data_IF_437309637698
#
_entry.id   IF_437309637698
#
_cell.length_a   1.000
_cell.length_b   1.000
_cell.length_c   1.000
_cell.angle_alpha   90.00
_cell.angle_beta   90.00
_cell.angle_gamma   90.00
#
_symmetry.space_group_name_H-M   'P 1'
#
loop_
_entity.id
_entity.type
_entity.pdbx_description
1 polymer ?
#
# COMPACT_ATOMS: atom_id res chain seq x y z
N UNK A 1 2.24 8.05 -18.78
CA UNK A 1 1.58 6.56 -18.83
C UNK A 1 0.47 7.13 -17.41
N UNK A 2 -0.70 7.48 -17.47
CA UNK A 2 -1.87 7.46 -16.45
C UNK A 2 -2.21 6.14 -15.76
N UNK A 3 -1.70 6.06 -15.07
CA UNK A 3 -2.18 5.10 -14.11
C UNK A 3 -3.42 5.61 -13.57
N UNK A 4 -4.67 5.08 -14.07
CA UNK A 4 -5.70 4.71 -13.46
C UNK A 4 -6.12 3.42 -13.00
N UNK A 5 -5.96 3.44 -12.02
CA UNK A 5 -6.64 2.28 -10.94
C UNK A 5 -8.40 2.46 -11.35
N UNK A 6 -9.18 1.58 -11.97
CA UNK A 6 -10.53 2.12 -11.80
C UNK A 6 -10.83 0.29 -11.93
N UNK A 7 -10.96 -0.37 -10.50
CA UNK A 7 -11.78 -1.81 -10.44
C UNK A 7 -13.03 -1.26 -10.59
N UNK A 8 -13.94 -1.52 -11.95
CA UNK A 8 -15.14 -1.56 -12.16
C UNK A 8 -15.70 -2.70 -11.83
N UNK A 9 -16.82 -3.30 -10.78
CA UNK A 9 -16.96 -4.70 -10.68
C UNK A 9 -17.41 -5.25 -11.97
N UNK A 10 -17.78 -4.66 -13.32
CA UNK A 10 -18.64 -5.42 -14.26
C UNK A 10 -18.06 -5.74 -15.24
N UNK A 11 -16.80 -5.79 -15.32
CA UNK A 11 -16.04 -6.92 -16.34
C UNK A 11 -15.67 -8.11 -15.93
N UNK A 12 -16.84 -8.78 -16.55
CA UNK A 12 -16.68 -10.82 -16.11
C UNK A 12 -16.28 -10.91 -17.61
N UNK A 13 -14.55 -10.77 -17.80
CA UNK A 13 -13.76 -11.41 -19.27
C UNK A 13 -13.56 -12.44 -18.19
N UNK A 14 -14.24 -13.76 -18.52
CA UNK A 14 -13.34 -14.89 -18.31
C UNK A 14 -11.84 -14.92 -17.69
N UNK A 15 -11.37 -14.21 -16.46
CA UNK A 15 -9.40 -14.35 -16.19
C UNK A 15 -9.17 -15.11 -16.43
N UNK A 16 -8.77 -16.11 -17.39
CA UNK A 16 -7.59 -17.77 -17.20
C UNK A 16 -7.36 -17.61 -15.99
N UNK A 17 -7.54 -17.73 -14.86
CA UNK A 17 -7.17 -17.71 -13.44
C UNK A 17 -5.90 -18.51 -13.27
N UNK A 18 -5.99 -19.67 -13.56
CA UNK A 18 -5.19 -20.75 -13.06
C UNK A 18 -3.56 -20.34 -13.87
N UNK A 19 -4.16 -19.49 -15.46
CA UNK A 19 -2.45 -18.73 -15.89
C UNK A 19 -1.97 -17.24 -15.31
N UNK A 20 -3.14 -16.81 -14.51
CA UNK A 20 -2.17 -15.69 -13.60
C UNK A 20 -2.09 -16.01 -12.25
N UNK A 21 -2.53 -16.91 -11.64
CA UNK A 21 -2.02 -17.65 -10.62
C UNK A 21 -0.46 -18.44 -10.66
N UNK A 22 -0.12 -18.55 -11.85
CA UNK A 22 0.82 -19.08 -12.03
C UNK A 22 2.00 -17.92 -12.37
N UNK A 23 1.20 -17.49 -12.71
CA UNK A 23 2.66 -15.69 -13.19
C UNK A 23 2.18 -14.88 -11.91
N UNK A 24 1.56 -15.05 -11.02
CA UNK A 24 1.88 -14.92 -9.56
C UNK A 24 2.89 -15.79 -8.88
N UNK A 25 2.51 -16.55 -9.04
CA UNK A 25 3.85 -17.63 -8.33
C UNK A 25 5.43 -17.31 -8.91
N UNK A 26 5.39 -17.07 -9.65
CA UNK A 26 6.56 -16.39 -10.33
C UNK A 26 7.15 -14.85 -10.79
N UNK A 27 6.05 -14.39 -10.15
CA UNK A 27 6.59 -12.98 -9.64
C UNK A 27 7.54 -12.85 -8.36
N UNK A 28 8.38 -11.90 -8.40
CA UNK A 28 9.24 -11.67 -7.26
C UNK A 28 9.09 -10.29 -6.58
N UNK A 29 8.98 -10.58 -5.28
CA UNK A 29 9.10 -9.44 -4.21
C UNK A 29 9.81 -8.07 -4.82
N UNK A 30 10.95 -8.57 -5.36
CA UNK A 30 11.41 -6.91 -5.66
C UNK A 30 10.47 -6.66 -6.44
N UNK A 31 9.74 -7.00 -7.75
CA UNK A 31 8.99 -6.11 -8.78
C UNK A 31 7.59 -5.84 -8.07
N UNK A 32 7.20 -6.40 -7.36
CA UNK A 32 6.13 -5.67 -6.65
C UNK A 32 6.62 -4.89 -5.96
N UNK A 33 7.55 -4.67 -5.28
CA UNK A 33 8.44 -3.26 -4.78
C UNK A 33 8.28 -2.31 -5.56
N UNK A 34 9.07 -2.61 -6.98
CA UNK A 34 9.46 -1.80 -7.47
C UNK A 34 8.10 -0.98 -8.82
N UNK A 35 7.17 -1.69 -8.82
CA UNK A 35 5.99 -1.11 -9.23
C UNK A 35 5.40 -0.25 -8.36
N UNK A 36 5.11 -0.55 -6.40
CA UNK A 36 4.43 0.36 -5.70
C UNK A 36 5.25 1.48 -5.59
N UNK A 37 6.93 1.08 -5.68
CA UNK A 37 7.62 2.25 -5.61
C UNK A 37 7.02 3.24 -6.70
N UNK A 38 7.31 3.19 -7.89
CA UNK A 38 7.15 3.82 -9.17
C UNK A 38 5.73 4.39 -9.08
N UNK A 39 4.36 3.85 -8.87
CA UNK A 39 3.47 4.37 -8.40
C UNK A 39 3.25 5.32 -7.80
N UNK A 40 3.52 5.22 -6.48
CA UNK A 40 3.85 6.49 -5.69
C UNK A 40 4.61 7.57 -5.89
N UNK A 41 5.47 7.34 -6.68
CA UNK A 41 6.89 8.12 -6.89
C UNK A 41 5.89 8.88 -8.26
N UNK A 42 5.19 8.85 -9.19
CA UNK A 42 4.26 9.33 -9.65
C UNK A 42 2.80 9.97 -9.25
N UNK A 43 2.26 9.81 -8.62
CA UNK A 43 1.23 10.08 -8.07
C UNK A 43 1.94 11.30 -6.92
N UNK A 44 2.94 10.78 -6.29
CA UNK A 44 3.42 12.12 -5.75
C UNK A 44 3.94 13.32 -6.02
N UNK A 45 4.34 13.12 -7.95
CA UNK A 45 4.62 13.83 -8.81
C UNK A 45 3.52 14.81 -9.30
N UNK A 46 2.51 14.33 -9.49
CA UNK A 46 1.47 14.46 -10.12
C UNK A 46 0.76 15.56 -8.88
N UNK A 47 0.64 14.79 -7.65
CA UNK A 47 -0.09 15.79 -6.94
C UNK A 47 1.04 17.28 -6.66
N UNK A 48 2.33 17.11 -6.56
CA UNK A 48 2.89 18.39 -6.30
C UNK A 48 2.84 19.17 -7.32
N UNK A 49 2.36 18.64 -8.79
CA UNK A 49 2.08 20.09 -9.65
C UNK A 49 0.63 20.65 -9.11
N UNK A 50 -0.39 20.05 -8.77
CA UNK A 50 -1.41 20.49 -8.51
C UNK A 50 -1.15 21.66 -6.91
N UNK A 51 -0.74 22.94 -7.28
CA UNK A 51 -1.00 23.69 -6.38
C UNK A 51 -1.92 23.77 -5.36
N UNK A 52 -3.45 24.04 -5.94
CA UNK A 52 -4.57 24.15 -5.26
C UNK A 52 -4.82 23.25 -3.76
N UNK A 53 -3.87 22.07 -3.79
CA UNK A 53 -4.15 21.01 -3.17
C UNK A 53 -3.29 21.31 -1.81
N UNK A 54 -2.80 22.27 -1.19
CA UNK A 54 -1.62 22.34 -0.21
C UNK A 54 -2.27 22.71 1.27
N UNK A 55 -3.51 23.30 1.23
CA UNK A 55 -4.17 23.57 2.68
C UNK A 55 -4.87 22.13 2.95
N UNK A 56 -5.25 21.08 2.50
CA UNK A 56 -5.87 20.09 3.13
C UNK A 56 -5.36 19.36 3.74
N UNK A 57 -3.88 19.26 3.73
CA UNK A 57 -2.92 18.04 4.30
C UNK A 57 -2.57 18.45 5.46
N UNK A 58 -2.58 19.51 6.39
CA UNK A 58 -2.61 19.78 7.54
C UNK A 58 -3.57 19.13 8.42
N UNK A 59 -4.26 18.62 7.61
CA UNK A 59 -5.39 17.97 9.03
C UNK A 59 -5.22 15.94 8.75
N UNK A 60 -3.83 15.59 8.46
CA UNK A 60 -4.15 14.14 7.82
C UNK A 60 -3.54 13.59 9.20
N UNK A 61 -4.27 12.57 9.56
CA UNK A 61 -3.89 11.90 10.43
C UNK A 61 -2.58 11.16 10.15
N UNK A 62 -1.95 10.95 9.12
CA UNK A 62 -0.52 10.05 7.78
C UNK A 62 0.51 11.61 8.15
N UNK A 63 -0.28 12.57 8.13
CA UNK A 63 1.09 13.15 7.51
C UNK A 63 1.87 13.68 8.93
N UNK A 64 3.29 13.68 8.31
CA UNK A 64 4.83 14.12 9.06
C UNK A 64 5.46 14.99 8.36
N UNK A 65 5.88 15.77 9.82
CA UNK A 65 6.75 16.70 8.99
C UNK A 65 8.30 16.48 8.94
N UNK A 66 8.55 15.59 9.68
CA UNK A 66 9.75 14.99 8.96
C UNK A 66 9.86 13.72 8.01
N UNK A 67 10.17 13.88 6.96
CA UNK A 67 10.12 12.53 5.91
C UNK A 67 11.63 11.87 5.69
N UNK A 68 11.31 11.06 5.65
CA UNK A 68 12.71 10.07 6.10
C UNK A 68 13.54 10.43 4.45
N UNK A 69 14.74 9.78 4.93
CA UNK A 69 15.93 9.93 4.23
C UNK A 69 16.17 9.07 3.14
N UNK A 70 14.76 7.85 3.44
CA UNK A 70 14.99 6.38 2.43
C UNK A 70 13.82 6.96 1.36
N UNK A 71 14.27 6.28 0.11
CA UNK A 71 12.81 6.23 -1.17
C UNK A 71 11.94 5.03 -0.74
N UNK A 72 10.86 4.94 -1.21
CA UNK A 72 10.07 4.34 -1.21
C UNK A 72 10.42 3.21 -1.11
N UNK A 73 10.88 2.25 -2.01
CA UNK A 73 11.86 1.38 -2.52
C UNK A 73 12.50 0.30 -1.50
N UNK A 74 13.18 1.72 -0.71
CA UNK A 74 14.60 1.11 0.42
C UNK A 74 13.68 0.99 1.89
N UNK A 75 12.07 1.80 1.75
CA UNK A 75 11.61 1.76 3.02
C UNK A 75 11.20 0.48 2.76
N UNK A 76 9.96 -0.16 1.99
CA UNK A 76 9.49 -1.42 1.70
C UNK A 76 10.39 -2.44 1.95
N UNK A 77 11.25 -2.56 1.15
CA UNK A 77 12.62 -3.58 1.13
C UNK A 77 12.68 -3.44 3.18
N UNK A 78 13.01 -2.42 3.61
CA UNK A 78 13.51 -2.88 5.14
C UNK A 78 12.10 -3.10 5.73
N UNK A 79 10.44 -2.94 5.39
CA UNK A 79 9.78 -3.59 6.02
C UNK A 79 9.56 -4.67 5.66
N UNK A 80 9.58 -5.34 4.51
CA UNK A 80 9.75 -7.07 4.32
C UNK A 80 11.21 -7.68 4.68
N UNK A 81 12.44 -7.02 5.06
CA UNK A 81 13.41 -7.49 5.33
C UNK A 81 13.02 -8.03 7.10
N UNK A 82 12.72 -7.27 7.62
CA UNK A 82 12.08 -7.44 9.19
C UNK A 82 10.92 -7.92 9.60
N UNK A 83 10.00 -7.97 8.75
CA UNK A 83 8.81 -8.76 9.07
C UNK A 83 8.39 -9.77 7.99
N UNK A 84 9.29 -10.20 7.43
CA UNK A 84 8.93 -11.35 6.20
C UNK A 84 7.47 -11.93 6.12
N UNK A 85 7.47 -10.23 5.33
CA UNK A 85 5.38 -10.46 5.02
C UNK A 85 5.83 -11.06 3.78
N UNK A 86 4.58 -12.04 3.55
CA UNK A 86 4.77 -12.30 2.42
C UNK A 86 4.18 -11.71 1.14
N UNK A 87 4.36 -11.84 0.07
CA UNK A 87 4.19 -11.02 -0.94
C UNK A 87 2.76 -10.76 -1.26
N UNK A 88 2.04 -12.05 -1.31
CA UNK A 88 0.19 -11.88 -0.92
C UNK A 88 0.08 -10.48 -0.19
N UNK A 89 0.10 -10.90 0.76
CA UNK A 89 0.02 -9.77 2.29
C UNK A 89 0.42 -8.22 1.74
N UNK A 90 1.86 -8.43 0.87
CA UNK A 90 2.53 -7.13 0.14
C UNK A 90 1.44 -6.23 -0.40
N UNK A 91 0.82 -7.04 -1.70
CA UNK A 91 0.30 -6.95 -2.12
C UNK A 91 -1.21 -6.11 -2.02
N UNK A 92 -2.21 -7.01 -1.03
CA UNK A 92 -3.30 -6.72 0.07
C UNK A 92 -3.52 -4.97 0.30
N UNK A 93 -1.74 -5.15 0.84
CA UNK A 93 -1.52 -3.54 1.90
C UNK A 93 -1.23 -2.37 0.96
N UNK A 94 -1.01 -2.67 -0.43
CA UNK A 94 -1.57 -1.64 -1.43
C UNK A 94 -2.33 -1.32 -1.78
N UNK A 95 -3.54 -2.24 -2.14
CA UNK A 95 -4.77 -2.31 -2.15
C UNK A 95 -5.63 -1.56 -1.45
N UNK A 96 -5.48 -2.05 0.17
CA UNK A 96 -6.00 -0.85 1.22
C UNK A 96 -5.12 0.68 1.10
N UNK A 97 -4.27 1.00 0.59
CA UNK A 97 -4.24 2.56 0.12
C UNK A 97 -4.53 2.34 -1.08
N UNK A 98 -5.04 2.04 -1.88
CA UNK A 98 -5.67 2.47 -3.11
C UNK A 98 -7.02 2.54 -3.27
N UNK A 99 -7.80 1.80 -1.86
CA UNK A 99 -9.30 2.19 -1.69
C UNK A 99 -9.17 3.31 -0.99
N UNK A 100 -8.41 4.14 0.09
CA UNK A 100 -7.90 4.82 0.45
C UNK A 100 -8.11 6.38 -0.27
N UNK A 101 -7.25 6.25 -1.76
CA UNK A 101 -6.88 6.83 -2.87
C UNK A 101 -8.71 7.01 -3.35
N UNK A 102 -9.20 5.94 -3.51
CA UNK A 102 -10.62 6.42 -4.17
C UNK A 102 -11.62 7.17 -3.97
N UNK A 103 -11.64 5.94 -2.78
CA UNK A 103 -12.87 6.69 -1.61
C UNK A 103 -13.25 7.98 -1.26
N UNK A 104 -11.68 8.84 -0.66
CA UNK A 104 -11.59 9.85 0.08
C UNK A 104 -11.11 11.25 -1.25
N UNK A 105 -10.74 10.61 -2.87
CA UNK A 105 -9.88 11.78 -3.11
C UNK A 105 -9.05 12.25 -2.19
N UNK A 106 -8.09 11.11 -1.25
CA UNK A 106 -7.00 11.59 -0.64
C UNK A 106 -5.32 11.66 -1.52
N UNK A 107 -4.94 12.90 -0.65
CA UNK A 107 -3.66 13.44 -1.55
C UNK A 107 -2.50 12.37 -1.16
N UNK A 108 -1.74 11.83 -2.02
CA UNK A 108 -0.63 10.99 -1.50
C UNK A 108 0.38 12.19 -1.54
N UNK A 109 1.80 12.37 -0.69
CA UNK A 109 2.72 13.07 -0.69
C UNK A 109 3.67 12.61 0.01
N UNK A 110 4.78 13.14 -0.18
CA UNK A 110 6.21 12.79 0.62
C UNK A 110 5.84 12.64 1.95
N UNK A 111 5.23 13.66 2.82
CA UNK A 111 5.04 13.48 4.33
C UNK A 111 3.69 12.40 4.64
N UNK A 112 2.92 12.08 4.07
CA UNK A 112 1.89 10.90 4.44
C UNK A 112 2.24 9.28 3.85
N UNK A 113 3.09 9.41 2.75
CA UNK A 113 3.09 7.92 1.95
C UNK A 113 3.82 7.12 3.10
N UNK A 114 5.13 7.06 3.46
CA UNK A 114 5.19 6.31 4.34
C UNK A 114 4.79 6.01 6.00
N UNK A 115 4.04 6.72 6.50
CA UNK A 115 3.48 6.31 7.83
C UNK A 115 2.03 5.23 6.83
N UNK A 116 1.52 5.79 5.51
CA UNK A 116 0.40 4.76 5.17
C UNK A 116 1.14 3.29 4.94
N UNK A 117 1.95 3.25 4.06
CA UNK A 117 2.90 2.10 4.10
C UNK A 117 2.89 0.94 5.17
N UNK A 118 3.15 1.82 6.44
CA UNK A 118 3.59 1.15 7.52
C UNK A 118 2.73 0.52 7.70
N UNK A 119 1.72 1.19 8.33
CA UNK A 119 0.36 1.04 9.09
C UNK A 119 -0.69 0.03 8.08
N UNK A 120 -0.57 0.29 6.59
CA UNK A 120 -1.33 -0.59 5.82
C UNK A 120 -0.58 -2.43 5.68
N UNK A 121 0.95 -2.10 5.66
CA UNK A 121 1.73 -3.26 5.66
C UNK A 121 0.82 -3.86 7.39
N UNK A 122 1.28 -3.47 8.28
CA UNK A 122 1.04 -3.89 9.64
C UNK A 122 -0.64 -4.67 9.60
N UNK A 123 -1.67 -3.81 9.14
CA UNK A 123 -3.27 -4.30 9.43
C UNK A 123 -3.45 -5.33 8.13
N UNK A 124 -2.59 -6.00 7.22
CA UNK A 124 -2.26 -6.31 6.07
C UNK A 124 -1.65 -7.47 6.90
N UNK A 125 -0.31 -7.82 7.53
CA UNK A 125 -0.16 -8.88 8.28
C UNK A 125 -0.42 -8.93 9.08
N UNK A 126 -1.80 -8.17 10.39
CA UNK A 126 -2.51 -9.20 10.94
C UNK A 126 -3.50 -9.44 10.55
N UNK A 127 -4.38 -9.24 9.53
CA UNK A 127 -5.31 -9.84 8.82
C UNK A 127 -5.04 -11.23 8.16
N UNK A 128 -4.18 -11.11 7.53
CA UNK A 128 -4.04 -11.96 6.18
C UNK A 128 -2.73 -13.31 6.87
N UNK A 129 -1.56 -13.06 7.82
CA UNK A 129 -0.56 -14.19 8.35
C UNK A 129 -1.25 -14.68 9.79
N UNK A 130 -1.13 -16.30 9.42
CA UNK A 130 -1.21 -16.40 10.76
C UNK A 130 0.13 -16.73 12.04
N UNK A 131 1.38 -15.77 11.49
CA UNK A 131 2.24 -15.11 12.24
C UNK A 131 2.20 -14.13 13.11
N UNK A 132 1.43 -14.54 13.93
CA UNK A 132 0.92 -13.60 14.65
C UNK A 132 1.24 -12.83 15.95
N UNK A 133 2.84 -12.98 15.63
CA UNK A 133 3.87 -12.94 16.66
C UNK A 133 4.49 -11.34 16.96
N UNK A 134 4.30 -10.66 16.22
CA UNK A 134 4.75 -9.10 15.61
C UNK A 134 3.69 -8.02 16.20
N UNK A 135 4.74 -7.37 17.37
CA UNK A 135 3.30 -6.59 18.19
C UNK A 135 3.82 -4.96 17.45
N UNK A 136 2.24 -4.47 17.48
CA UNK A 136 2.36 -2.70 17.10
C UNK A 136 4.24 -2.11 17.31
N UNK A 137 4.52 -2.27 18.44
CA UNK A 137 5.71 -1.68 19.05
C UNK A 137 7.00 -2.37 17.93
N UNK A 138 6.47 -3.41 17.42
CA UNK A 138 7.79 -3.90 16.35
C UNK A 138 8.05 -3.04 15.22
N UNK A 139 6.79 -3.09 14.58
CA UNK A 139 6.37 -1.98 13.72
C UNK A 139 6.63 -0.61 13.24
N UNK A 140 6.44 -0.17 15.05
CA UNK A 140 7.13 1.37 15.70
C UNK A 140 8.40 1.49 15.20
N UNK A 141 9.28 0.23 15.91
CA UNK A 141 10.51 0.43 15.26
C UNK A 141 11.22 0.47 14.33
N UNK A 142 10.51 -0.62 13.02
CA UNK A 142 10.84 -0.80 11.71
C UNK A 142 10.46 0.77 11.11
N UNK A 143 9.49 1.70 11.63
CA UNK A 143 8.47 2.43 10.92
C UNK A 143 9.75 3.77 11.63
N UNK A 144 10.40 4.03 12.51
CA UNK A 144 11.15 4.54 13.52
C UNK A 144 10.00 5.86 14.29
N UNK A 145 8.79 5.28 14.41
CA UNK A 145 7.93 6.09 15.28
C UNK A 145 7.72 5.40 16.65
N UNK A 146 6.88 5.86 17.86
CA UNK A 146 6.87 5.08 19.32
C UNK A 146 5.15 4.58 18.83
N UNK A 147 5.10 3.70 19.48
CA UNK A 147 4.33 2.99 20.04
C UNK A 147 2.59 3.46 19.78
N UNK A 148 2.28 4.52 20.55
CA UNK A 148 1.33 5.62 20.42
C UNK A 148 0.84 6.00 19.08
N UNK A 149 2.14 6.66 18.79
CA UNK A 149 1.79 6.56 16.96
C UNK A 149 1.57 5.49 15.89
N UNK A 150 1.67 4.57 16.27
CA UNK A 150 1.39 3.39 15.40
C UNK A 150 -0.20 3.11 15.61
N UNK A 151 -0.44 3.23 17.03
CA UNK A 151 -1.68 2.46 17.31
C UNK A 151 -2.35 3.40 16.83
N UNK A 152 -2.38 4.27 16.28
CA UNK A 152 -3.23 5.63 16.13
C UNK A 152 -3.24 5.40 14.81
N UNK A 153 -2.32 5.62 13.82
CA UNK A 153 -2.14 5.08 12.55
C UNK A 153 -2.82 4.18 12.01
N UNK A 154 -2.68 2.88 13.23
CA UNK A 154 -3.47 1.63 12.69
C UNK A 154 -5.27 2.00 13.16
N UNK A 155 -5.46 2.65 13.64
CA UNK A 155 -6.95 2.94 14.22
C UNK A 155 -7.09 3.55 12.76
N UNK A 156 -6.42 4.80 12.29
CA UNK A 156 -6.95 5.50 11.55
C UNK A 156 -7.12 4.90 9.81
N UNK A 157 -6.28 3.58 9.86
CA UNK A 157 -6.70 3.19 8.39
C UNK A 157 -7.58 2.36 8.51
N UNK A 158 -7.97 1.94 9.49
CA UNK A 158 -8.93 0.76 9.88
C UNK A 158 -9.94 2.11 9.48
N UNK A 159 -10.55 2.80 10.16
CA UNK A 159 -11.53 3.71 10.26
C UNK A 159 -11.60 4.22 8.43
N UNK A 160 -10.77 4.61 7.90
CA UNK A 160 -10.55 5.19 6.17
C UNK A 160 -11.25 4.34 5.24
N UNK A 161 -10.70 2.82 5.55
CA UNK A 161 -11.18 1.57 4.54
C UNK A 161 -12.60 0.69 5.38
N UNK A 162 -12.87 1.75 5.99
CA UNK A 162 -14.55 1.22 6.79
C UNK A 162 -13.98 0.06 7.53
N UNK A 163 -13.22 -0.34 8.03
CA UNK A 163 -12.93 -1.59 8.49
C UNK A 163 -12.87 -2.66 7.39
N UNK A 164 -13.06 -2.73 5.87
CA UNK A 164 -13.09 -3.43 4.67
C UNK A 164 -11.35 -4.29 4.56
N UNK A 165 -11.38 -5.29 5.12
CA UNK A 165 -10.34 -5.84 5.18
C UNK A 165 -9.92 -7.44 3.98
N UNK A 166 -11.22 -7.43 3.71
CA UNK A 166 -11.34 -8.57 3.14
C UNK A 166 -11.37 -8.17 1.37
N UNK A 167 -10.44 -8.46 0.51
CA UNK A 167 -10.28 -8.54 -0.52
C UNK A 167 -10.63 -9.69 -1.25
N UNK A 168 -11.38 -9.62 -2.28
CA UNK A 168 -11.57 -10.70 -3.15
C UNK A 168 -10.49 -10.90 -4.41
N UNK A 169 -10.60 -12.07 -4.65
CA UNK A 169 -9.79 -12.90 -5.76
C UNK A 169 -9.68 -11.67 -7.19
N UNK A 170 -10.47 -11.52 -7.78
CA UNK A 170 -10.91 -10.60 -8.60
C UNK A 170 -9.76 -9.25 -8.94
N UNK A 171 -10.43 -8.65 -7.69
CA UNK A 171 -9.37 -7.20 -7.31
C UNK A 171 -8.15 -7.38 -7.53
N UNK A 172 -7.21 -8.40 -6.28
CA UNK A 172 -6.07 -9.61 -6.04
C UNK A 172 -5.49 -9.40 -7.17
N UNK A 173 -6.29 -10.63 -8.49
CA UNK A 173 -5.35 -10.82 -9.53
C UNK A 173 -5.64 -9.83 -10.42
N UNK A 174 -6.49 -8.83 -10.52
CA UNK A 174 -6.44 -7.84 -11.09
C UNK A 174 -5.11 -6.99 -11.11
N UNK A 175 -5.35 -6.94 -9.97
CA UNK A 175 -3.31 -6.08 -9.41
C UNK A 175 -2.47 -6.58 -9.76
N UNK A 176 -2.28 -7.90 -9.63
CA UNK A 176 -1.17 -8.60 -9.65
C UNK A 176 -1.06 -8.66 -11.69
N UNK A 177 -2.17 -8.60 -12.15
CA UNK A 177 -2.23 -8.58 -13.72
C UNK A 177 -1.42 -7.08 -14.51
N UNK A 178 -2.01 -6.06 -13.57
CA UNK A 178 -0.49 -4.83 -13.90
C UNK A 178 0.57 -4.54 -13.49
N UNK A 179 0.90 -5.48 -12.16
CA UNK A 179 1.99 -5.34 -11.97
C UNK A 179 2.96 -5.97 -13.07
N UNK A 180 2.33 -7.29 -13.55
CA UNK A 180 3.38 -8.08 -14.30
C UNK A 180 3.65 -7.16 -15.93
N UNK A 181 2.11 -6.92 -16.41
CA UNK A 181 2.17 -5.52 -16.89
C UNK A 181 2.94 -4.53 -17.57
N UNK A 182 3.20 -3.95 -16.48
CA UNK A 182 4.56 -3.00 -16.34
C UNK A 182 5.87 -3.73 -16.36
N UNK A 183 6.26 -4.74 -15.91
CA UNK A 183 7.45 -5.58 -16.46
C UNK A 183 7.82 -5.53 -17.80
N UNK A 184 6.83 -5.78 -18.53
CA UNK A 184 7.15 -6.27 -19.89
C UNK A 184 7.33 -4.81 -21.23
#
# INVERSE_FOLDING_TARGET
MEFEYSYNSTTTESINENLIYEDFQNLKTQEIISYISLYFNNLINQNYKNKNKKKERQNDDFYSRKIPLLTIEKYLNRIIKYTQIEKSTLIISFIYILHIIEKGKYIICKNNIYRLILSSCLIAFKFNEEKNYFKNSYFGKIGGINLNEINFLEYSILSKINYQLYINENEFYFLVEQIIKNEK
#
